data_IF_969719921980
#
_entry.id   IF_969719921980
#
_cell.length_a   1.000
_cell.length_b   1.000
_cell.length_c   1.000
_cell.angle_alpha   90.00
_cell.angle_beta   90.00
_cell.angle_gamma   90.00
#
_symmetry.space_group_name_H-M   'P 1'
#
loop_
_entity.id
_entity.type
_entity.pdbx_description
1 polymer ?
#
# COMPACT_ATOMS: atom_id res chain seq x y z
N UNK A 1 18.59 -25.14 12.07
CA UNK A 1 18.97 -25.39 10.80
C UNK A 1 18.52 -26.23 9.88
N UNK A 2 18.95 -27.77 10.83
CA UNK A 2 18.70 -28.99 10.15
C UNK A 2 17.15 -29.31 10.31
N UNK A 3 16.53 -29.29 11.20
CA UNK A 3 15.31 -29.18 11.56
C UNK A 3 14.23 -28.36 10.71
N UNK A 4 14.69 -27.50 10.97
CA UNK A 4 13.69 -26.54 9.91
C UNK A 4 13.63 -26.71 8.41
N UNK A 5 14.56 -27.03 8.00
CA UNK A 5 15.02 -27.55 6.15
C UNK A 5 14.19 -29.03 6.28
N UNK A 6 14.15 -29.29 7.53
CA UNK A 6 13.43 -30.68 6.96
C UNK A 6 11.74 -30.51 7.19
N UNK A 7 11.47 -29.30 7.96
CA UNK A 7 10.11 -29.11 8.38
C UNK A 7 9.57 -28.34 6.60
N UNK A 8 10.23 -27.58 6.01
CA UNK A 8 10.41 -26.90 4.89
C UNK A 8 10.31 -27.67 3.65
N UNK A 9 10.39 -28.85 3.77
CA UNK A 9 10.73 -30.18 2.62
C UNK A 9 9.86 -30.76 2.94
N UNK A 10 9.32 -31.63 3.80
CA UNK A 10 8.11 -31.90 3.88
C UNK A 10 6.77 -31.08 4.07
N UNK A 11 6.80 -29.51 3.78
CA UNK A 11 5.52 -29.13 3.60
C UNK A 11 5.21 -28.71 2.26
N UNK A 12 6.60 -28.19 1.63
CA UNK A 12 7.30 -28.52 -0.50
C UNK A 12 6.12 -30.05 -0.63
N UNK A 13 6.79 -31.22 -0.36
CA UNK A 13 6.07 -32.37 -0.76
C UNK A 13 4.86 -32.28 -0.55
N UNK A 14 4.00 -32.05 0.56
CA UNK A 14 2.47 -31.96 0.76
C UNK A 14 1.88 -30.77 0.08
N UNK A 15 2.39 -29.55 -0.40
CA UNK A 15 1.89 -29.10 -1.04
C UNK A 15 1.70 -29.74 -2.32
N UNK A 16 2.74 -29.91 -2.80
CA UNK A 16 3.15 -30.66 -4.42
C UNK A 16 1.89 -32.03 -4.21
N UNK A 17 1.76 -32.89 -3.40
CA UNK A 17 1.03 -34.15 -3.58
C UNK A 17 -0.51 -33.17 -3.49
N UNK A 18 -1.06 -32.53 -2.75
CA UNK A 18 -2.24 -32.04 -2.64
C UNK A 18 -2.70 -31.04 -4.32
N UNK A 19 -2.16 -30.47 -4.40
CA UNK A 19 -2.24 -29.62 -6.05
C UNK A 19 -2.44 -30.81 -7.05
N UNK A 20 -1.55 -31.95 -6.99
CA UNK A 20 -1.53 -33.11 -7.90
C UNK A 20 -3.19 -33.93 -7.22
N UNK A 21 -3.56 -34.03 -6.28
CA UNK A 21 -4.81 -34.98 -6.08
C UNK A 21 -5.89 -33.61 -6.26
N UNK A 22 -5.80 -32.66 -6.19
CA UNK A 22 -7.42 -31.93 -5.94
C UNK A 22 -7.88 -30.95 -7.34
N UNK A 23 -6.77 -30.53 -8.39
CA UNK A 23 -6.81 -29.80 -9.47
C UNK A 23 -7.02 -27.86 -8.58
N UNK A 24 -7.25 -27.98 -7.35
CA UNK A 24 -7.99 -26.95 -6.98
C UNK A 24 -6.88 -26.28 -5.82
N UNK A 25 -5.88 -24.80 -6.77
CA UNK A 25 -5.01 -24.01 -6.08
C UNK A 25 -6.06 -22.95 -4.81
N UNK A 26 -7.16 -23.19 -4.76
CA UNK A 26 -7.51 -21.98 -3.96
C UNK A 26 -8.22 -21.81 -2.35
N UNK A 27 -8.81 -23.12 -1.96
CA UNK A 27 -9.42 -23.17 -0.85
C UNK A 27 -8.83 -23.53 0.58
N UNK A 28 -8.83 -24.73 0.49
CA UNK A 28 -7.99 -25.40 2.06
C UNK A 28 -6.65 -25.41 1.96
N UNK A 29 -5.58 -25.13 0.98
CA UNK A 29 -4.60 -24.70 1.26
C UNK A 29 -3.86 -23.27 2.44
N UNK A 30 -4.39 -22.27 1.41
CA UNK A 30 -4.64 -21.20 2.26
C UNK A 30 -4.97 -21.34 4.40
N UNK A 31 -5.69 -22.24 4.70
CA UNK A 31 -6.06 -22.68 5.71
C UNK A 31 -4.69 -23.31 6.67
N UNK A 32 -3.85 -24.09 5.82
CA UNK A 32 -2.86 -25.14 6.21
C UNK A 32 -1.33 -24.02 6.28
N UNK A 33 -1.64 -23.54 4.99
CA UNK A 33 -0.08 -22.57 5.57
C UNK A 33 -0.27 -21.19 5.90
N UNK A 34 -0.74 -20.75 6.60
CA UNK A 34 -1.07 -19.55 7.58
C UNK A 34 0.42 -19.71 8.30
N UNK A 35 0.85 -18.66 7.89
CA UNK A 35 1.90 -18.33 8.64
C UNK A 35 2.16 -18.41 10.18
N UNK A 36 2.00 -19.41 11.02
CA UNK A 36 2.28 -19.24 12.35
C UNK A 36 2.51 -17.90 12.84
N UNK A 37 3.39 -17.04 12.43
CA UNK A 37 3.76 -15.87 13.31
C UNK A 37 2.36 -14.87 13.13
N UNK A 38 2.55 -14.27 14.31
CA UNK A 38 1.59 -13.34 14.92
C UNK A 38 1.45 -12.05 13.52
N UNK A 39 0.19 -11.51 13.84
CA UNK A 39 0.43 -10.51 13.28
C UNK A 39 0.66 -9.13 14.15
N UNK A 40 1.36 -8.34 13.51
CA UNK A 40 1.55 -6.62 13.37
C UNK A 40 1.06 -6.23 12.66
N UNK A 41 -0.17 -4.65 13.59
CA UNK A 41 -1.17 -4.28 12.54
C UNK A 41 -0.32 -3.08 11.95
N UNK A 42 -0.07 -2.16 11.06
CA UNK A 42 0.41 -1.20 10.27
C UNK A 42 -0.55 -0.12 9.51
N UNK A 43 -0.52 1.30 9.62
CA UNK A 43 -1.16 2.09 8.96
C UNK A 43 -0.63 3.11 7.19
N UNK A 44 0.77 3.62 7.83
CA UNK A 44 0.83 3.98 6.80
C UNK A 44 2.18 3.84 6.15
N UNK A 45 2.36 4.10 5.06
CA UNK A 45 3.43 3.59 4.11
C UNK A 45 5.03 3.48 4.53
N UNK A 46 4.97 4.82 5.21
CA UNK A 46 6.68 4.90 6.40
C UNK A 46 6.81 4.11 7.34
N UNK A 47 6.07 2.89 7.71
CA UNK A 47 6.04 1.98 8.78
C UNK A 47 7.25 1.01 8.07
N UNK A 48 8.63 0.86 8.47
CA UNK A 48 9.73 -0.11 8.40
C UNK A 48 8.93 -1.77 8.53
N UNK A 49 8.32 -2.28 7.40
CA UNK A 49 7.81 -3.61 7.61
C UNK A 49 8.69 -4.73 7.43
N UNK A 50 10.22 -4.44 6.98
CA UNK A 50 11.15 -5.30 6.97
C UNK A 50 11.82 -6.27 8.75
N UNK A 51 11.27 -4.29 9.51
CA UNK A 51 11.63 -4.38 10.91
C UNK A 51 10.32 -5.35 12.17
N UNK A 52 9.39 -5.38 11.53
CA UNK A 52 8.31 -5.97 11.82
C UNK A 52 8.60 -7.57 11.67
N UNK A 53 9.03 -7.84 10.46
CA UNK A 53 8.96 -9.02 9.67
C UNK A 53 10.30 -9.96 10.78
N UNK A 54 11.01 -8.90 10.40
CA UNK A 54 12.56 -9.57 11.34
C UNK A 54 12.55 -9.45 13.15
N UNK A 55 11.53 -8.91 13.44
CA UNK A 55 10.73 -9.22 15.09
C UNK A 55 10.18 -10.37 15.41
N UNK A 56 9.81 -11.65 13.79
CA UNK A 56 8.97 -12.35 13.88
C UNK A 56 7.28 -12.24 14.17
N UNK A 57 7.34 -11.27 13.03
CA UNK A 57 5.97 -10.80 13.03
C UNK A 57 5.27 -10.57 11.26
N UNK A 58 4.00 -10.77 11.23
CA UNK A 58 3.44 -10.94 9.92
C UNK A 58 3.03 -9.21 9.86
N UNK A 59 3.08 -8.26 9.38
CA UNK A 59 3.30 -6.84 8.86
C UNK A 59 1.30 -7.28 8.34
N UNK A 60 0.75 -6.59 8.72
CA UNK A 60 -0.63 -6.47 8.49
C UNK A 60 -1.38 -5.40 8.22
N UNK A 61 -1.78 -5.20 7.39
CA UNK A 61 -2.13 -3.22 7.29
C UNK A 61 -3.62 -3.53 7.60
N UNK A 62 -3.79 -2.63 8.28
CA UNK A 62 -5.55 -1.60 8.84
C UNK A 62 -5.37 -0.74 7.89
N UNK A 63 -6.81 -1.48 7.58
CA UNK A 63 -7.15 -0.56 5.80
C UNK A 63 -8.95 0.31 6.42
N UNK A 64 -9.28 -0.18 7.22
CA UNK A 64 -10.77 0.19 7.87
C UNK A 64 -12.17 -0.97 6.82
N UNK A 65 -13.20 0.39 6.42
CA UNK A 65 -13.99 -0.34 5.64
C UNK A 65 -14.20 0.53 4.24
N UNK A 66 -15.45 0.41 3.75
CA UNK A 66 -15.84 1.46 2.71
C UNK A 66 -17.17 2.04 3.13
N UNK A 67 -17.78 1.35 3.93
CA UNK A 67 -18.90 2.30 4.09
C UNK A 67 -19.01 3.27 5.13
N UNK A 68 -19.89 4.25 5.55
CA UNK A 68 -20.18 4.99 6.23
C UNK A 68 -20.11 4.93 7.41
N UNK A 69 -19.11 5.50 8.02
CA UNK A 69 -18.93 5.18 9.62
C UNK A 69 -19.92 5.02 10.59
N UNK A 70 -20.23 4.39 11.50
CA UNK A 70 -21.19 4.29 12.19
C UNK A 70 -21.02 4.65 13.82
N UNK A 71 -20.26 4.37 14.18
CA UNK A 71 -19.67 4.84 15.79
C UNK A 71 -18.85 5.18 15.93
N UNK A 72 -18.04 6.08 14.72
CA UNK A 72 -16.33 6.64 14.89
C UNK A 72 -16.92 7.72 15.49
N UNK A 73 -17.94 8.22 15.54
CA UNK A 73 -18.55 9.83 15.75
C UNK A 73 -19.00 10.35 16.92
N UNK A 74 -18.79 9.04 17.50
CA UNK A 74 -19.06 9.12 19.06
C UNK A 74 -17.52 9.30 20.26
N UNK A 75 -16.21 8.70 19.41
CA UNK A 75 -14.63 8.70 19.38
C UNK A 75 -14.41 9.94 19.08
N UNK A 76 -14.34 10.36 17.84
CA UNK A 76 -13.76 11.56 17.35
C UNK A 76 -14.55 12.54 16.90
N UNK A 77 -14.62 13.63 16.78
CA UNK A 77 -14.74 14.36 15.84
C UNK A 77 -14.88 14.22 13.95
N UNK A 78 -16.32 14.37 13.61
CA UNK A 78 -17.46 13.86 12.16
C UNK A 78 -16.07 14.55 11.46
N UNK A 79 -15.47 15.17 11.51
CA UNK A 79 -14.53 16.49 10.32
C UNK A 79 -13.41 15.57 10.44
N UNK A 80 -13.28 14.26 10.44
CA UNK A 80 -12.10 13.39 10.25
C UNK A 80 -12.06 12.30 8.54
N UNK A 81 -11.07 12.55 7.90
CA UNK A 81 -11.48 11.41 6.41
C UNK A 81 -11.89 10.00 7.18
N UNK A 82 -12.37 9.58 5.98
CA UNK A 82 -13.31 8.22 6.25
C UNK A 82 -12.29 7.10 6.59
N UNK A 83 -11.44 6.96 6.05
CA UNK A 83 -9.94 5.77 6.39
C UNK A 83 -9.64 6.12 7.79
N UNK A 84 -9.54 6.75 8.75
CA UNK A 84 -9.67 7.44 9.97
C UNK A 84 -10.54 6.55 11.04
N UNK A 85 -11.95 7.44 10.18
CA UNK A 85 -12.97 7.06 11.14
C UNK A 85 -13.25 5.53 11.10
N UNK A 86 -13.29 4.97 9.89
CA UNK A 86 -13.76 3.23 9.15
C UNK A 86 -12.65 2.02 10.25
N UNK A 87 -11.71 2.79 10.41
CA UNK A 87 -10.36 1.93 11.33
C UNK A 87 -11.03 2.35 12.88
N UNK A 88 -11.58 3.54 13.16
CA UNK A 88 -12.03 3.19 14.35
C UNK A 88 -13.36 2.53 14.54
N UNK A 89 -14.08 1.95 13.85
CA UNK A 89 -15.35 1.19 13.55
C UNK A 89 -14.93 0.16 13.92
N UNK A 90 -14.07 -0.84 13.01
CA UNK A 90 -13.36 -1.90 13.09
C UNK A 90 -12.72 -2.07 14.22
N UNK A 91 -12.16 -1.64 14.72
CA UNK A 91 -11.04 -1.46 15.94
C UNK A 91 -12.45 -1.38 17.13
N UNK A 92 -13.32 -0.76 17.57
CA UNK A 92 -14.40 -0.63 18.42
C UNK A 92 -14.94 -2.23 18.60
N UNK A 93 -15.25 -2.29 17.24
CA UNK A 93 -16.05 -3.76 17.06
C UNK A 93 -15.72 -4.74 17.00
N UNK A 94 -13.78 -4.60 17.53
CA UNK A 94 -13.10 -6.18 17.79
C UNK A 94 -12.47 -6.32 16.51
N UNK A 95 -12.52 -6.21 14.99
CA UNK A 95 -12.21 -6.73 14.25
C UNK A 95 -10.76 -6.95 13.95
N UNK A 96 -10.24 -5.94 15.13
CA UNK A 96 -8.71 -6.16 15.05
C UNK A 96 -8.16 -6.81 16.28
N UNK A 97 -8.85 -7.77 16.74
CA UNK A 97 -8.03 -8.20 18.07
C UNK A 97 -7.70 -9.14 17.83
N UNK A 98 -7.34 -9.77 16.65
CA UNK A 98 -6.69 -10.70 16.26
C UNK A 98 -4.38 -10.48 16.41
N UNK A 99 -4.72 -9.09 16.57
CA UNK A 99 -3.21 -8.36 16.11
C UNK A 99 -2.83 -8.19 17.34
N UNK A 100 -1.36 -8.63 17.66
CA UNK A 100 -0.44 -8.98 18.71
C UNK A 100 -0.45 -7.11 19.32
N UNK A 101 -0.26 -6.09 18.17
CA UNK A 101 0.04 -4.75 18.11
C UNK A 101 -0.39 -4.03 17.08
N UNK A 102 -0.09 -3.00 17.13
CA UNK A 102 -0.03 -1.31 16.26
C UNK A 102 1.34 -0.29 16.04
N UNK A 103 1.34 -0.30 15.45
CA UNK A 103 2.41 0.36 15.02
C UNK A 103 1.23 1.52 14.30
N UNK A 104 1.89 2.44 14.85
CA UNK A 104 1.18 4.40 13.94
C UNK A 104 2.05 4.71 13.24
N UNK A 105 1.95 5.85 12.61
CA UNK A 105 2.51 6.86 11.95
C UNK A 105 2.12 8.00 12.31
N UNK A 106 2.80 9.26 13.10
CA UNK A 106 2.23 10.54 12.96
C UNK A 106 2.59 11.53 11.57
N UNK A 107 1.60 10.79 10.73
CA UNK A 107 1.30 11.04 9.59
C UNK A 107 1.66 12.34 9.13
N UNK A 108 -0.26 12.80 9.95
CA UNK A 108 -0.91 13.77 9.95
C UNK A 108 -1.81 13.81 10.87
N UNK A 109 -2.40 14.77 11.63
CA UNK A 109 -3.13 15.12 13.17
C UNK A 109 -4.30 14.11 13.12
N UNK A 110 -4.96 13.55 11.79
CA UNK A 110 -6.27 12.50 11.46
C UNK A 110 -5.53 11.21 12.26
N UNK A 111 -4.23 10.93 11.95
CA UNK A 111 -3.86 9.59 12.37
C UNK A 111 -2.84 9.83 13.71
N UNK A 112 -2.78 10.89 14.62
CA UNK A 112 -2.16 11.29 15.60
C UNK A 112 -3.38 11.14 16.50
N UNK A 113 -4.76 11.46 16.19
CA UNK A 113 -6.00 11.18 17.11
C UNK A 113 -6.62 9.99 16.97
N UNK A 114 -6.46 8.90 15.85
CA UNK A 114 -6.83 7.67 15.42
C UNK A 114 -5.64 7.03 16.88
N UNK A 115 -4.49 7.58 16.67
CA UNK A 115 -3.91 7.35 18.06
C UNK A 115 -4.01 6.65 19.51
N UNK A 116 -4.51 8.15 19.85
CA UNK A 116 -4.98 8.48 21.19
C UNK A 116 -6.33 7.70 20.97
N UNK A 117 -7.11 7.31 20.49
CA UNK A 117 -8.56 7.00 20.36
C UNK A 117 -8.18 5.34 20.71
N UNK A 118 -7.49 4.83 20.18
CA UNK A 118 -6.85 3.88 19.87
C UNK A 118 -6.24 3.19 21.24
N UNK A 119 -5.24 3.55 21.92
CA UNK A 119 -4.68 3.41 22.94
C UNK A 119 -5.62 4.01 24.08
N UNK A 120 -6.72 4.66 24.15
CA UNK A 120 -7.82 4.54 25.29
C UNK A 120 -8.93 3.40 25.31
N UNK A 121 -8.88 3.19 23.96
CA UNK A 121 -10.74 2.58 23.81
C UNK A 121 -10.24 1.19 22.98
N UNK A 122 -9.68 0.63 22.45
CA UNK A 122 -8.82 -0.28 21.91
C UNK A 122 -8.20 -1.37 22.69
N UNK A 123 -8.39 -2.64 23.43
CA UNK A 123 -7.72 -3.19 24.02
C UNK A 123 -6.57 -3.95 22.97
N UNK A 124 -4.86 -3.66 23.50
CA UNK A 124 -3.90 -3.89 22.34
C UNK A 124 -2.57 -4.06 23.00
N UNK A 125 -1.60 -5.59 22.96
CA UNK A 125 -1.09 -5.34 23.72
C UNK A 125 0.18 -4.67 23.03
N UNK A 126 0.25 -4.31 22.46
CA UNK A 126 1.63 -3.21 21.82
C UNK A 126 1.03 -2.19 21.25
N UNK A 127 1.60 -1.13 21.53
CA UNK A 127 1.27 0.23 20.45
C UNK A 127 2.45 0.73 20.34
N UNK A 128 2.97 1.54 19.29
CA UNK A 128 4.07 2.02 19.39
C UNK A 128 3.34 3.17 17.78
N UNK A 129 3.91 4.56 18.16
CA UNK A 129 3.85 5.97 17.77
C UNK A 129 5.04 5.56 16.96
N UNK A 130 5.61 5.99 15.65
CA UNK A 130 6.69 6.20 14.88
C UNK A 130 6.39 7.43 14.80
N UNK A 131 7.69 8.55 14.91
CA UNK A 131 7.50 9.87 14.62
C UNK A 131 8.68 10.32 13.02
N UNK A 132 7.95 10.39 12.15
CA UNK A 132 8.89 10.41 11.11
C UNK A 132 8.70 12.02 10.86
N UNK A 133 9.85 12.41 10.50
CA UNK A 133 10.37 13.83 9.61
C UNK A 133 9.64 14.48 8.94
N UNK A 134 9.18 15.53 8.69
CA UNK A 134 8.56 16.15 7.75
C UNK A 134 9.87 16.51 6.49
N UNK A 135 10.07 16.50 5.76
CA UNK A 135 10.83 16.73 4.86
C UNK A 135 12.13 15.43 5.12
N UNK A 136 13.19 15.69 3.69
CA UNK A 136 14.03 15.05 3.10
C UNK A 136 15.55 15.63 3.29
N UNK A 137 15.76 15.44 4.56
CA UNK A 137 17.57 15.67 4.79
C UNK A 137 18.13 15.40 5.65
N UNK A 138 19.30 15.52 5.43
CA UNK A 138 20.73 15.06 6.29
C UNK A 138 20.22 14.60 7.86
N UNK A 139 19.35 15.51 8.35
CA UNK A 139 19.19 15.77 9.53
C UNK A 139 17.93 14.57 10.07
N UNK A 140 16.75 15.18 8.60
CA UNK A 140 15.95 14.23 8.86
C UNK A 140 16.13 12.53 8.96
N UNK A 141 16.87 12.21 8.01
CA UNK A 141 17.98 11.26 7.75
C UNK A 141 18.34 10.27 9.42
N UNK A 142 18.93 11.27 10.18
CA UNK A 142 19.72 10.98 11.52
C UNK A 142 18.07 10.98 12.27
N UNK A 143 17.16 11.04 12.21
CA UNK A 143 15.95 11.35 12.82
C UNK A 143 15.31 9.83 12.62
N UNK A 144 15.21 9.88 11.06
CA UNK A 144 14.23 8.45 10.70
C UNK A 144 15.01 7.32 11.71
N UNK A 145 16.26 7.30 11.30
CA UNK A 145 16.92 6.22 12.09
C UNK A 145 17.23 5.98 13.49
N UNK A 146 16.50 7.16 14.09
CA UNK A 146 16.37 6.65 15.61
C UNK A 146 15.69 6.35 15.90
N UNK A 147 14.10 6.52 14.84
CA UNK A 147 13.00 6.26 15.11
C UNK A 147 12.76 4.88 14.81
N UNK A 148 13.84 4.42 13.71
CA UNK A 148 13.52 3.03 13.50
C UNK A 148 14.68 2.24 15.07
N UNK A 149 15.83 2.84 15.31
CA UNK A 149 15.94 2.33 16.48
C UNK A 149 15.00 1.81 17.45
N UNK A 150 14.46 3.16 17.91
CA UNK A 150 13.36 3.07 19.24
C UNK A 150 12.50 2.18 18.96
N UNK A 151 11.82 1.84 17.67
CA UNK A 151 10.81 0.63 17.10
C UNK A 151 11.39 -0.64 17.24
N UNK A 152 12.61 -1.16 17.04
CA UNK A 152 13.31 -1.73 16.97
C UNK A 152 13.71 -2.44 18.75
N UNK A 153 14.37 -1.61 19.68
CA UNK A 153 14.33 -1.76 21.12
C UNK A 153 12.93 -2.28 21.58
N UNK A 154 11.73 -1.40 21.38
CA UNK A 154 10.40 -1.59 21.56
C UNK A 154 9.79 -3.09 21.09
N UNK A 155 10.45 -3.46 19.89
CA UNK A 155 9.68 -4.70 19.76
C UNK A 155 10.80 -5.80 20.12
N UNK A 156 11.82 -5.73 20.47
CA UNK A 156 12.87 -6.63 20.79
C UNK A 156 12.10 -6.71 22.62
N UNK A 157 11.83 -5.66 23.27
CA UNK A 157 11.03 -5.51 24.67
C UNK A 157 10.19 -6.20 24.67
N UNK A 158 9.37 -5.51 24.11
CA UNK A 158 7.77 -7.03 23.70
C UNK A 158 7.65 -8.32 23.35
N UNK A 159 9.10 -8.75 22.58
CA UNK A 159 9.03 -10.29 22.20
C UNK A 159 9.94 -10.75 23.56
N UNK A 160 10.96 -10.28 23.91
CA UNK A 160 11.95 -10.34 24.93
C UNK A 160 13.21 -11.03 24.21
N UNK A 161 13.05 -10.91 22.92
CA UNK A 161 14.31 -11.44 21.54
C UNK A 161 14.67 -10.32 20.91
N UNK A 162 16.30 -10.22 21.00
CA UNK A 162 17.23 -9.17 20.05
C UNK A 162 16.83 -9.80 18.41
N UNK A 163 16.52 -8.52 18.23
CA UNK A 163 16.56 -8.60 16.23
C UNK A 163 17.62 -8.51 16.03
N UNK A 164 18.23 -9.62 15.30
CA UNK A 164 19.49 -9.49 14.99
C UNK A 164 19.80 -9.05 13.41
N UNK A 165 20.77 -8.22 13.16
CA UNK A 165 21.50 -8.08 11.40
C UNK A 165 20.79 -8.80 10.37
N UNK A 166 21.27 -10.14 10.86
CA UNK A 166 20.76 -11.16 9.85
C UNK A 166 19.60 -11.54 9.38
N UNK A 167 18.52 -11.48 10.79
CA UNK A 167 17.27 -11.29 10.30
C UNK A 167 16.77 -10.17 9.80
N UNK A 168 17.55 -8.93 9.86
CA UNK A 168 16.22 -7.81 9.41
C UNK A 168 16.82 -8.13 7.79
N UNK A 169 18.28 -8.39 7.13
CA UNK A 169 18.67 -8.11 5.69
C UNK A 169 18.28 -9.42 5.17
N UNK A 170 17.78 -10.61 5.85
CA UNK A 170 16.91 -12.15 5.18
C UNK A 170 15.26 -10.88 4.87
N UNK A 171 14.61 -10.05 6.01
CA UNK A 171 13.97 -9.15 5.59
C UNK A 171 13.60 -8.40 4.24
N UNK A 172 14.54 -7.73 5.00
CA UNK A 172 15.66 -6.61 3.41
C UNK A 172 14.93 -7.52 2.14
N UNK A 173 16.05 -8.54 1.95
CA UNK A 173 15.55 -9.43 0.61
C UNK A 173 14.67 -10.10 0.10
N UNK A 174 13.51 -10.55 1.25
CA UNK A 174 12.24 -10.93 0.88
C UNK A 174 11.59 -10.12 0.51
N UNK A 175 11.31 -8.58 0.94
CA UNK A 175 10.45 -7.57 0.66
C UNK A 175 10.63 -6.90 -0.68
N UNK A 176 11.78 -6.91 -1.26
CA UNK A 176 13.06 -6.70 -1.99
C UNK A 176 12.30 -7.38 -3.08
N UNK A 177 12.00 -9.00 -2.96
CA UNK A 177 11.72 -9.59 -4.12
C UNK A 177 10.53 -9.53 -4.23
N UNK A 178 9.59 -9.41 -3.47
CA UNK A 178 8.52 -8.72 -3.60
C UNK A 178 7.98 -7.67 -4.61
N UNK A 179 8.64 -6.23 -4.26
CA UNK A 179 8.76 -5.13 -4.97
C UNK A 179 9.20 -5.54 -6.43
N UNK A 180 10.10 -6.38 -6.59
CA UNK A 180 10.59 -6.63 -7.80
C UNK A 180 9.84 -7.63 -8.37
N UNK A 181 8.63 -8.16 -8.01
CA UNK A 181 7.70 -9.06 -8.53
C UNK A 181 6.85 -8.51 -8.91
N UNK A 182 6.03 -7.25 -7.91
CA UNK A 182 5.23 -6.30 -8.20
C UNK A 182 5.73 -5.30 -9.26
N UNK A 183 7.08 -5.10 -9.90
CA UNK A 183 7.50 -3.90 -10.50
C UNK A 183 7.13 -5.19 -12.33
N UNK A 184 7.35 -6.50 -12.32
CA UNK A 184 7.27 -7.37 -13.30
C UNK A 184 5.59 -7.52 -13.28
N UNK A 185 4.66 -7.51 -12.67
CA UNK A 185 3.17 -7.03 -12.66
C UNK A 185 2.55 -5.67 -13.80
N UNK A 186 3.36 -4.63 -12.68
CA UNK A 186 3.41 -3.27 -13.84
C UNK A 186 3.78 -3.37 -15.14
N UNK A 187 4.81 -4.02 -15.56
CA UNK A 187 5.21 -3.77 -16.71
C UNK A 187 3.83 -4.51 -17.79
N UNK A 188 3.15 -5.32 -17.26
CA UNK A 188 1.71 -6.00 -17.87
C UNK A 188 1.05 -4.47 -18.51
N UNK A 189 1.02 -3.62 -18.05
CA UNK A 189 -0.04 -2.46 -18.08
C UNK A 189 0.66 -1.66 -19.16
N UNK A 190 2.21 -1.75 -19.26
CA UNK A 190 2.80 -0.92 -20.70
C UNK A 190 2.06 -1.21 -21.81
N UNK A 191 1.53 -2.51 -22.25
CA UNK A 191 0.71 -3.04 -22.98
C UNK A 191 -0.46 -2.31 -23.28
N UNK A 192 -1.28 -2.04 -24.74
CA UNK A 192 -2.62 -1.39 -25.55
C UNK A 192 -3.37 -2.39 -25.79
N UNK A 193 -4.44 -2.70 -25.37
CA UNK A 193 -4.62 -2.41 -23.90
C UNK A 193 -4.03 -3.01 -22.69
N UNK A 194 -4.16 -2.70 -21.41
CA UNK A 194 -3.45 -2.98 -20.28
C UNK A 194 -3.98 -4.59 -20.46
N UNK A 195 -2.70 -5.68 -19.83
CA UNK A 195 -3.19 -6.61 -19.61
C UNK A 195 -3.55 -6.94 -18.31
N UNK A 196 -3.18 -6.09 -17.67
CA UNK A 196 -4.16 -6.09 -16.06
C UNK A 196 -4.94 -5.19 -15.99
N UNK A 197 -5.75 -4.96 -15.37
CA UNK A 197 -6.76 -3.87 -14.56
C UNK A 197 -5.91 -2.96 -13.86
N UNK A 198 -6.35 -1.88 -13.38
CA UNK A 198 -6.15 -1.13 -12.01
C UNK A 198 -6.78 -1.27 -10.98
N UNK A 199 -7.82 -1.94 -10.95
CA UNK A 199 -8.46 -2.93 -10.22
C UNK A 199 -7.83 -4.15 -9.54
N UNK A 200 -7.66 -5.36 -10.69
CA UNK A 200 -6.26 -6.06 -10.22
C UNK A 200 -5.45 -5.67 -9.34
N UNK A 201 -4.80 -4.86 -9.50
CA UNK A 201 -3.15 -4.09 -9.13
C UNK A 201 -3.74 -3.93 -7.81
N UNK A 202 -4.66 -3.26 -7.43
CA UNK A 202 -5.37 -2.81 -6.19
C UNK A 202 -5.53 -4.33 -4.91
N UNK A 203 -6.33 -5.21 -6.10
CA UNK A 203 -6.33 -6.79 -5.47
C UNK A 203 -5.34 -6.95 -5.11
N UNK A 204 -4.43 -7.11 -5.50
CA UNK A 204 -2.83 -7.91 -6.04
C UNK A 204 -2.51 -6.62 -4.92
N UNK A 205 -2.08 -5.83 -4.66
CA UNK A 205 -1.55 -5.06 -3.35
C UNK A 205 -1.94 -4.88 -1.82
N UNK A 206 -3.98 -5.39 -1.81
CA UNK A 206 -4.44 -5.96 -0.39
C UNK A 206 -4.12 -6.89 -0.21
N UNK A 207 -3.67 -8.12 -1.13
CA UNK A 207 -3.67 -9.17 -0.60
C UNK A 207 -2.08 -9.37 0.20
N UNK A 208 -1.40 -8.31 -0.75
CA UNK A 208 0.31 -8.50 -0.73
C UNK A 208 0.24 -7.69 1.21
N UNK A 209 -0.77 -6.75 1.18
CA UNK A 209 -0.50 -6.12 3.37
C UNK A 209 -1.20 -6.89 3.83
N UNK A 210 -1.37 -7.93 3.52
CA UNK A 210 -2.73 -9.15 4.32
C UNK A 210 -1.88 -10.25 4.36
N UNK A 211 -0.88 -10.69 3.60
CA UNK A 211 -0.40 -12.05 3.31
C UNK A 211 0.84 -11.91 4.08
N UNK A 212 1.65 -13.12 4.15
CA UNK A 212 2.69 -13.74 4.59
C UNK A 212 3.55 -13.24 2.89
N UNK A 213 4.93 -12.24 2.79
CA UNK A 213 5.23 -12.00 1.91
C UNK A 213 5.94 -13.41 1.09
N UNK A 214 6.59 -14.18 2.02
CA UNK A 214 6.97 -15.97 1.01
C UNK A 214 6.10 -16.15 -0.09
N UNK A 215 4.88 -16.37 1.14
CA UNK A 215 3.79 -17.26 0.27
C UNK A 215 3.09 -16.61 -1.09
N UNK A 216 2.81 -14.93 -0.92
CA UNK A 216 2.42 -13.98 -1.60
C UNK A 216 3.69 -13.97 -3.27
N UNK A 217 5.22 -14.06 -2.56
CA UNK A 217 5.92 -13.82 -4.11
C UNK A 217 5.58 -15.81 -4.61
N UNK A 218 5.63 -16.10 -4.06
CA UNK A 218 5.15 -17.85 -4.49
C UNK A 218 4.43 -17.70 -5.25
N UNK A 219 3.23 -17.35 -4.83
CA UNK A 219 2.12 -17.31 -6.15
C UNK A 219 2.03 -16.46 -7.32
N UNK A 220 2.95 -15.10 -6.62
CA UNK A 220 3.07 -14.31 -8.04
C UNK A 220 4.15 -14.50 -8.98
N UNK A 221 5.14 -15.32 -8.74
CA UNK A 221 5.78 -16.12 -9.56
C UNK A 221 5.15 -17.37 -10.24
N UNK A 222 4.17 -17.25 -10.04
CA UNK A 222 3.21 -19.00 -10.30
C UNK A 222 2.16 -18.09 -11.55
N UNK A 223 2.11 -16.57 -11.37
CA UNK A 223 1.03 -16.19 -11.94
C UNK A 223 1.59 -15.79 -13.09
N UNK A 224 3.09 -15.15 -13.07
CA UNK A 224 3.81 -14.71 -13.95
C UNK A 224 4.22 -15.43 -14.96
N UNK A 225 4.39 -17.12 -14.35
CA UNK A 225 4.92 -18.26 -15.52
C UNK A 225 3.76 -18.69 -16.25
N UNK A 226 2.34 -18.81 -15.80
CA UNK A 226 0.94 -19.23 -16.01
C UNK A 226 -0.26 -18.40 -16.77
N UNK A 227 -0.33 -17.50 -16.01
CA UNK A 227 -1.58 -16.38 -16.36
C UNK A 227 -1.26 -15.24 -17.09
N UNK A 228 -0.04 -14.41 -16.61
CA UNK A 228 0.53 -13.05 -17.37
C UNK A 228 1.63 -13.91 -18.54
N UNK A 229 1.62 -14.27 -19.41
CA UNK A 229 2.73 -14.37 -20.21
C UNK A 229 2.09 -13.63 -21.20
N UNK A 230 3.91 -12.63 -21.95
CA UNK A 230 3.81 -11.99 -22.89
C UNK A 230 2.84 -12.52 -24.17
N UNK A 231 1.83 -11.60 -24.12
CA UNK A 231 0.72 -12.14 -25.20
C UNK A 231 0.86 -10.51 -26.32
N UNK A 232 0.80 -10.81 -27.70
CA UNK A 232 1.12 -9.36 -28.80
C UNK A 232 -0.09 -8.42 -28.19
N UNK A 233 0.42 -7.26 -28.56
CA UNK A 233 -1.01 -6.14 -28.54
C UNK A 233 -1.88 -6.79 -29.25
N UNK A 234 -2.82 -6.46 -28.20
CA UNK A 234 -4.23 -6.34 -29.03
C UNK A 234 -5.13 -5.17 -29.87
N UNK A 235 -5.13 -5.73 -31.25
CA UNK A 235 -5.65 -4.99 -32.28
C UNK A 235 -7.42 -4.42 -31.32
N UNK A 236 -7.52 -3.20 -31.07
CA UNK A 236 -8.82 -2.91 -30.36
C UNK A 236 -8.92 -1.01 -30.07
N UNK A 237 -10.33 -0.68 -30.13
CA UNK A 237 -10.25 0.51 -29.39
C UNK A 237 -10.08 0.45 -28.05
N UNK A 238 -8.63 1.28 -28.02
CA UNK A 238 -8.45 1.73 -26.85
C UNK A 238 -8.96 3.14 -25.98
N UNK A 239 -9.07 2.40 -24.47
CA UNK A 239 -9.38 3.53 -23.49
C UNK A 239 -8.56 4.73 -23.71
N UNK A 240 -8.31 5.70 -22.96
CA UNK A 240 -7.46 6.63 -22.86
C UNK A 240 -6.88 5.70 -21.52
N UNK A 241 -5.95 6.60 -21.40
CA UNK A 241 -4.79 5.67 -20.21
C UNK A 241 -4.58 6.84 -19.19
N UNK A 242 -4.53 6.40 -17.88
CA UNK A 242 -4.93 7.76 -16.73
C UNK A 242 -4.46 7.24 -15.54
N UNK A 243 -3.34 8.03 -14.71
CA UNK A 243 -3.29 8.01 -13.50
C UNK A 243 -3.75 8.38 -12.51
N UNK A 244 -3.94 7.52 -11.28
CA UNK A 244 -4.77 7.62 -10.42
C UNK A 244 -3.99 8.12 -9.39
N UNK A 245 -4.42 9.17 -8.91
CA UNK A 245 -3.10 10.09 -7.45
C UNK A 245 -4.03 10.52 -6.24
N UNK A 246 -3.56 10.69 -5.16
CA UNK A 246 -4.04 10.85 -4.21
C UNK A 246 -3.97 10.64 -2.72
N UNK A 247 -5.34 10.35 -1.81
CA UNK A 247 -5.60 9.56 -0.91
C UNK A 247 -5.64 8.35 -1.13
N UNK A 248 -5.40 7.40 -0.09
CA UNK A 248 -5.31 6.21 0.32
C UNK A 248 -6.67 5.50 -0.06
N UNK A 249 -6.50 4.46 -1.00
CA UNK A 249 -7.85 3.46 -1.77
C UNK A 249 -7.59 2.46 -1.20
N UNK A 250 -8.21 1.89 -0.75
CA UNK A 250 -8.18 -0.14 0.01
C UNK A 250 -9.47 -0.49 -1.00
N UNK A 251 -10.16 -0.16 -1.19
CA UNK A 251 -11.53 -0.46 -2.41
C UNK A 251 -11.10 -0.99 -3.81
N UNK A 252 -10.73 -1.64 -4.10
CA UNK A 252 -10.51 -1.95 -5.54
C UNK A 252 -11.74 -1.32 -6.46
N UNK A 253 -13.28 -1.86 -5.91
CA UNK A 253 -15.01 -1.59 -6.54
C UNK A 253 -14.36 0.61 -7.15
N UNK A 254 -13.87 0.80 -5.98
CA UNK A 254 -13.27 2.17 -6.94
C UNK A 254 -12.42 2.82 -7.86
N UNK A 255 -11.74 1.82 -8.38
CA UNK A 255 -10.78 1.77 -9.44
C UNK A 255 -11.78 1.17 -10.30
N UNK A 256 -12.53 0.14 -10.38
CA UNK A 256 -13.33 -0.74 -11.49
C UNK A 256 -14.45 0.19 -12.02
N UNK A 257 -15.06 1.26 -11.01
CA UNK A 257 -15.99 2.62 -11.55
C UNK A 257 -15.43 3.23 -12.48
N UNK A 258 -13.97 3.73 -12.03
CA UNK A 258 -13.51 4.63 -12.83
C UNK A 258 -13.55 4.24 -14.25
N UNK A 259 -12.67 2.42 -14.40
CA UNK A 259 -12.44 1.99 -15.57
C UNK A 259 -13.81 1.46 -16.59
N UNK A 260 -14.68 1.85 -15.41
CA UNK A 260 -16.28 1.42 -16.54
C UNK A 260 -16.57 2.66 -16.79
N UNK A 261 -16.29 3.88 -16.81
CA UNK A 261 -16.24 5.42 -17.17
C UNK A 261 -15.41 5.46 -18.07
N UNK A 262 -14.70 4.66 -18.95
CA UNK A 262 -14.44 4.15 -19.93
C UNK A 262 -12.94 4.79 -20.25
N UNK A 263 -12.36 5.01 -18.95
CA UNK A 263 -10.51 5.07 -19.01
C UNK A 263 -9.91 3.55 -18.32
N UNK A 264 -8.66 3.50 -18.89
CA UNK A 264 -7.32 2.61 -18.16
C UNK A 264 -6.81 3.16 -17.21
N UNK A 265 -6.50 2.79 -15.91
CA UNK A 265 -5.93 3.27 -14.72
C UNK A 265 -4.69 2.05 -14.70
N UNK A 266 -3.74 3.04 -15.24
CA UNK A 266 -2.56 2.00 -15.78
C UNK A 266 -1.09 2.41 -14.54
N UNK A 267 -1.56 3.09 -13.81
CA UNK A 267 -0.55 3.52 -12.28
C UNK A 267 -0.96 4.47 -11.64
N UNK A 268 -0.81 3.85 -10.19
CA UNK A 268 -1.62 4.09 -9.23
C UNK A 268 -0.57 5.04 -8.28
N UNK A 269 -0.39 6.45 -7.92
CA UNK A 269 0.22 6.86 -7.11
C UNK A 269 -0.35 7.13 -5.75
N UNK A 270 -0.47 6.16 -5.45
CA UNK A 270 -1.23 5.64 -3.93
C UNK A 270 -0.14 5.31 -3.37
N UNK A 271 -0.27 5.04 -1.96
CA UNK A 271 0.00 4.27 -0.95
C UNK A 271 -0.08 3.04 -0.64
N UNK A 272 -1.27 2.90 -1.35
CA UNK A 272 -2.01 1.27 -1.46
C UNK A 272 -1.67 0.46 -2.81
N UNK A 273 -1.33 1.17 -4.02
CA UNK A 273 -0.54 0.62 -5.23
C UNK A 273 0.53 0.58 -5.59
N UNK A 274 0.98 1.42 -6.93
CA UNK A 274 1.98 0.96 -7.65
C UNK A 274 3.37 1.98 -6.49
N UNK A 275 2.83 2.96 -6.29
CA UNK A 275 3.78 4.33 -5.30
C UNK A 275 4.41 2.92 -4.59
N UNK A 276 3.79 2.64 -3.36
CA UNK A 276 4.12 1.27 -2.08
C UNK A 276 5.57 0.85 -2.80
N UNK A 277 5.37 0.58 -3.66
CA UNK A 277 6.13 -0.77 -4.37
C UNK A 277 7.52 -0.34 -4.97
N UNK A 278 7.65 1.32 -5.20
CA UNK A 278 8.48 2.06 -5.89
C UNK A 278 9.42 2.48 -4.32
N UNK A 279 9.59 1.29 -3.82
CA UNK A 279 10.68 1.80 -2.67
C UNK A 279 12.24 0.59 -2.79
N UNK A 280 13.44 0.98 -2.94
CA UNK A 280 14.67 0.64 -3.07
C UNK A 280 15.52 0.69 -1.98
N UNK A 281 16.18 -0.11 -1.48
CA UNK A 281 16.48 -0.73 -0.14
C UNK A 281 18.37 -0.98 -0.31
N UNK A 282 19.15 0.23 -0.25
CA UNK A 282 20.64 -0.30 -0.75
C UNK A 282 21.29 -0.61 0.32
N UNK A 283 21.36 -2.18 0.68
CA UNK A 283 22.25 -2.52 2.05
C UNK A 283 23.35 -1.94 1.99
N UNK A 284 23.78 -1.64 3.33
CA UNK A 284 25.19 -0.85 3.79
C UNK A 284 25.13 -1.58 5.35
N UNK A 285 26.35 -1.61 6.15
CA UNK A 285 26.76 -2.07 7.07
C UNK A 285 25.96 -1.46 8.42
N UNK A 286 25.22 -0.78 8.38
CA UNK A 286 24.32 -0.54 8.99
C UNK A 286 22.67 0.03 8.43
N UNK A 287 22.50 -1.28 8.28
CA UNK A 287 21.04 -1.71 8.06
C UNK A 287 19.60 -0.68 8.79
N UNK A 288 20.03 -0.12 9.68
CA UNK A 288 19.22 1.04 10.42
C UNK A 288 18.93 1.91 9.50
N UNK A 289 20.25 2.64 8.96
CA UNK A 289 20.57 3.73 8.13
C UNK A 289 19.83 3.60 6.28
N UNK A 290 20.21 2.08 6.09
CA UNK A 290 20.39 1.78 4.76
C UNK A 290 18.30 1.71 4.72
N UNK A 291 17.45 1.76 5.82
CA UNK A 291 16.25 1.48 5.93
C UNK A 291 15.55 3.20 6.08
N UNK A 292 16.30 3.53 6.92
CA UNK A 292 16.42 5.16 7.07
C UNK A 292 16.15 5.63 5.87
N UNK A 293 17.27 5.37 5.24
CA UNK A 293 17.73 6.44 3.66
C UNK A 293 16.44 5.49 2.76
N UNK A 294 16.29 4.60 2.60
CA UNK A 294 15.11 4.29 1.63
C UNK A 294 13.87 4.79 2.23
N UNK A 295 13.51 4.85 3.58
CA UNK A 295 12.02 5.38 3.91
C UNK A 295 11.93 6.68 3.71
N UNK A 296 13.20 7.59 3.95
CA UNK A 296 12.56 9.33 4.34
C UNK A 296 12.78 9.35 2.53
N UNK A 297 13.89 8.84 1.73
CA UNK A 297 13.98 9.45 0.29
C UNK A 297 12.99 8.52 -1.21
N UNK A 298 12.21 8.02 -0.31
CA UNK A 298 11.13 7.56 -0.93
C UNK A 298 10.14 8.39 -1.87
N UNK A 299 9.43 8.51 -2.95
CA UNK A 299 8.42 9.06 -3.59
C UNK A 299 7.41 9.96 -2.49
N UNK A 300 7.57 11.31 -2.05
CA UNK A 300 7.10 11.44 -1.33
C UNK A 300 5.54 11.42 -1.22
N UNK A 301 4.79 10.95 0.01
CA UNK A 301 3.55 11.53 -0.15
C UNK A 301 2.83 12.94 0.40
N UNK A 302 1.88 13.58 0.00
CA UNK A 302 1.95 14.90 0.49
C UNK A 302 2.14 15.60 1.71
N UNK A 303 2.19 14.72 2.64
CA UNK A 303 2.88 15.14 4.27
C UNK A 303 3.96 15.61 3.64
N UNK A 304 5.01 15.45 3.23
CA UNK A 304 6.40 15.69 3.05
C UNK A 304 6.33 17.14 2.71
N UNK A 305 5.81 17.44 2.10
CA UNK A 305 5.22 18.89 1.62
C UNK A 305 6.68 18.97 0.05
N UNK A 306 6.52 18.00 -0.64
CA UNK A 306 7.26 17.72 -1.56
C UNK A 306 6.63 17.73 -2.59
N UNK A 307 6.20 19.01 -3.26
CA UNK A 307 4.71 18.73 -4.57
C UNK A 307 5.32 18.86 -5.48
N UNK A 308 6.74 19.44 -5.86
CA UNK A 308 7.54 19.41 -6.67
C UNK A 308 8.02 18.01 -7.64
N UNK A 309 8.31 17.29 -6.94
CA UNK A 309 9.18 16.07 -6.26
C UNK A 309 7.75 14.83 -6.67
N UNK A 310 6.69 15.22 -6.06
CA UNK A 310 5.32 14.55 -6.52
C UNK A 310 5.15 14.39 -8.10
N UNK A 311 4.87 15.86 -8.50
CA UNK A 311 4.73 16.76 -9.63
C UNK A 311 6.02 15.68 -10.51
N UNK A 312 6.73 15.83 -10.45
CA UNK A 312 7.70 14.88 -11.40
C UNK A 312 7.91 13.53 -11.67
N UNK A 313 7.38 12.82 -10.43
CA UNK A 313 7.09 11.46 -10.60
C UNK A 313 5.93 11.19 -11.29
N UNK A 314 4.90 11.58 -11.38
CA UNK A 314 3.55 12.06 -11.91
C UNK A 314 4.02 12.13 -13.21
N UNK A 315 4.56 13.18 -13.44
CA UNK A 315 5.20 13.19 -14.81
C UNK A 315 6.12 12.59 -15.66
N UNK A 316 7.09 11.86 -15.05
CA UNK A 316 7.87 10.56 -15.26
C UNK A 316 7.40 9.49 -15.54
N UNK A 317 5.99 8.75 -14.53
CA UNK A 317 5.18 7.63 -14.69
C UNK A 317 4.34 8.08 -16.14
N UNK A 318 3.71 8.86 -16.20
CA UNK A 318 2.82 9.57 -17.22
C UNK A 318 3.62 9.31 -18.75
N UNK A 319 4.98 9.78 -18.58
CA UNK A 319 5.86 9.53 -19.98
C UNK A 319 5.87 7.50 -20.21
N UNK A 320 6.32 6.44 -19.02
CA UNK A 320 6.40 5.97 -19.22
C UNK A 320 5.11 4.97 -19.26
N UNK A 321 3.74 5.47 -19.21
CA UNK A 321 2.86 4.36 -19.16
C UNK A 321 1.89 4.83 -20.54
N UNK A 322 2.61 6.11 -20.94
CA UNK A 322 1.33 7.14 -21.91
C UNK A 322 0.44 7.35 -21.51
N UNK A 323 0.12 8.15 -20.80
CA UNK A 323 -1.11 9.04 -20.49
C UNK A 323 -0.98 10.56 -20.72
N UNK A 324 -2.41 10.36 -20.91
CA UNK A 324 -2.62 11.96 -20.92
C UNK A 324 -3.39 12.34 -19.53
N UNK A 325 -3.87 11.69 -19.19
CA UNK A 325 -4.90 12.03 -17.94
C UNK A 325 -4.39 11.69 -16.18
N UNK A 326 -4.46 12.45 -15.30
CA UNK A 326 -4.28 12.17 -13.85
C UNK A 326 -5.69 12.51 -13.74
N UNK A 327 -6.10 11.37 -12.77
CA UNK A 327 -7.40 11.84 -11.61
C UNK A 327 -6.54 11.83 -10.36
N UNK A 328 -6.54 12.59 -9.79
CA UNK A 328 -6.03 12.76 -8.22
C UNK A 328 -7.53 12.88 -7.35
N UNK A 329 -7.39 11.98 -6.57
CA UNK A 329 -8.75 11.97 -5.66
C UNK A 329 -8.34 12.16 -4.38
N UNK A 330 -8.80 13.32 -3.58
CA UNK A 330 -8.68 12.98 -1.61
C UNK A 330 -9.75 12.71 -1.28
N UNK A 331 -9.75 12.19 0.29
CA UNK A 331 -10.92 12.02 0.77
C UNK A 331 -11.17 13.40 1.55
N UNK A 332 -13.08 13.61 1.58
CA UNK A 332 -12.99 14.92 2.31
C UNK A 332 -12.75 14.98 3.97
N UNK A 333 -11.41 16.20 4.06
CA UNK A 333 -11.02 16.14 5.49
C UNK A 333 -9.62 15.51 5.41
N UNK A 334 -9.11 14.60 4.72
CA UNK A 334 -8.11 14.51 4.44
C UNK A 334 -6.89 15.88 4.11
N UNK A 335 -7.05 16.77 5.08
CA UNK A 335 -5.64 18.34 5.15
C UNK A 335 -4.68 18.43 3.76
N UNK A 336 -3.66 16.94 4.42
CA UNK A 336 -2.22 17.01 3.40
C UNK A 336 -2.56 17.03 2.15
N UNK A 337 -3.68 16.10 1.38
CA UNK A 337 -4.00 15.68 -0.04
C UNK A 337 -4.85 17.09 -0.31
N UNK A 338 -5.72 17.77 0.19
CA UNK A 338 -6.24 18.91 -0.31
C UNK A 338 -5.22 20.01 -0.23
N UNK A 339 -4.94 20.03 0.29
CA UNK A 339 -3.30 20.88 0.56
C UNK A 339 -3.01 21.24 -0.88
N UNK A 340 -2.50 19.73 -1.27
CA UNK A 340 -1.56 20.13 -2.31
C UNK A 340 -2.42 20.35 -3.98
N UNK A 341 -3.18 20.36 -3.71
CA UNK A 341 -4.55 20.08 -5.03
C UNK A 341 -4.25 20.88 -5.79
N UNK A 342 -3.77 22.51 -5.46
CA UNK A 342 -4.32 23.67 -6.48
C UNK A 342 -2.75 23.41 -7.57
N UNK A 343 -1.85 23.54 -6.30
CA UNK A 343 -0.25 23.29 -6.68
C UNK A 343 0.26 22.04 -7.73
N UNK A 344 -0.39 21.26 -7.47
CA UNK A 344 -0.17 19.89 -8.22
C UNK A 344 -0.61 19.62 -9.63
N UNK A 345 -2.07 20.63 -9.17
CA UNK A 345 -2.67 20.75 -10.82
C UNK A 345 -1.88 21.73 -11.66
N UNK A 346 -1.41 22.64 -10.74
CA UNK A 346 -0.64 23.67 -12.07
C UNK A 346 0.54 23.13 -12.68
N UNK A 347 1.17 21.90 -11.86
CA UNK A 347 2.40 21.58 -12.04
C UNK A 347 2.14 20.42 -13.28
N UNK A 348 0.96 20.04 -13.16
CA UNK A 348 0.88 18.54 -14.25
C UNK A 348 0.15 19.88 -15.32
N UNK A 349 -0.26 20.73 -15.62
CA UNK A 349 -1.51 21.40 -16.44
C UNK A 349 0.22 21.86 -17.45
N UNK A 350 1.14 22.38 -16.67
CA UNK A 350 2.23 23.65 -17.56
C UNK A 350 2.56 22.18 -18.45
N UNK A 351 2.67 20.82 -17.57
CA UNK A 351 3.28 19.53 -18.25
C UNK A 351 2.60 18.60 -19.16
N UNK A 352 1.34 19.28 -20.14
CA UNK A 352 0.44 19.15 -20.97
C UNK A 352 -0.42 17.88 -20.52
N UNK A 353 -0.31 17.70 -18.61
CA UNK A 353 -1.73 17.09 -18.61
C UNK A 353 -2.88 17.33 -18.52
N UNK A 354 -3.76 16.58 -18.44
CA UNK A 354 -5.37 17.14 -18.47
C UNK A 354 -5.55 16.85 -16.63
N UNK A 355 -5.72 17.21 -15.82
CA UNK A 355 -6.20 16.84 -14.52
C UNK A 355 -7.95 16.68 -14.51
N UNK A 356 -8.52 15.81 -13.95
CA UNK A 356 -9.55 15.26 -12.90
C UNK A 356 -9.42 15.73 -11.51
N UNK A 357 -9.43 16.19 -10.68
CA UNK A 357 -9.97 16.68 -9.25
C UNK A 357 -11.22 15.95 -8.71
N UNK A 358 -11.12 14.96 -8.02
CA UNK A 358 -12.12 14.48 -7.19
C UNK A 358 -12.16 14.42 -5.95
N UNK A 359 -13.31 14.78 -4.99
CA UNK A 359 -13.22 14.84 -3.64
C UNK A 359 -14.28 13.80 -3.35
N UNK A 360 -14.39 12.90 -2.36
CA UNK A 360 -14.58 11.42 -2.07
C UNK A 360 -14.75 11.76 -0.71
N UNK A 361 -16.25 11.28 0.08
CA UNK A 361 -16.30 10.89 1.54
C UNK A 361 -15.63 9.31 1.58
N UNK A 362 -14.99 8.66 0.37
CA UNK A 362 -14.33 7.23 1.01
C UNK A 362 -15.58 5.89 0.96
N UNK A 363 -16.51 6.08 0.38
CA UNK A 363 -17.83 5.38 0.70
C UNK A 363 -18.40 5.33 -0.93
N UNK A 364 -18.96 3.85 -1.31
CA UNK A 364 -18.93 3.82 -2.85
C UNK A 364 -20.63 4.32 -2.97
N UNK A 365 -21.05 4.77 -1.96
CA UNK A 365 -22.52 5.42 -2.06
C UNK A 365 -22.60 7.08 -2.99
N UNK A 366 -20.92 7.44 -2.80
CA UNK A 366 -20.92 9.05 -3.65
C UNK A 366 -20.60 8.49 -5.28
N UNK A 367 -20.49 7.20 -5.64
CA UNK A 367 -19.92 7.19 -6.82
C UNK A 367 -20.56 7.72 -8.20
N UNK A 368 -21.43 7.67 -7.95
CA UNK A 368 -22.54 7.91 -8.54
C UNK A 368 -22.72 9.61 -8.96
N UNK A 369 -22.37 10.68 -7.95
CA UNK A 369 -22.45 11.72 -8.27
C UNK A 369 -20.58 12.28 -9.03
N UNK A 370 -19.40 11.51 -9.04
CA UNK A 370 -19.08 11.01 -9.34
C UNK A 370 -18.59 10.68 -10.77
N UNK A 371 -19.55 10.02 -11.49
CA UNK A 371 -19.66 9.26 -13.00
C UNK A 371 -19.64 10.34 -14.07
N UNK A 372 -21.02 11.53 -14.15
CA UNK A 372 -20.67 12.62 -14.75
C UNK A 372 -19.18 13.19 -15.26
N UNK A 373 -18.55 13.39 -14.26
CA UNK A 373 -17.43 13.96 -14.04
C UNK A 373 -16.10 13.40 -14.48
N UNK A 374 -16.16 11.79 -14.22
CA UNK A 374 -15.06 10.68 -14.82
C UNK A 374 -15.08 10.55 -16.32
N UNK A 375 -16.51 10.60 -16.68
CA UNK A 375 -17.46 10.50 -18.18
C UNK A 375 -16.96 11.30 -19.12
N UNK A 376 -17.37 12.86 -18.63
CA UNK A 376 -16.83 13.88 -19.62
C UNK A 376 -15.15 14.21 -19.53
N UNK A 377 -14.68 13.36 -18.64
CA UNK A 377 -12.71 13.46 -18.31
C UNK A 377 -12.29 12.83 -19.71
N UNK A 378 -12.92 11.27 -19.98
CA UNK A 378 -12.65 10.23 -20.52
C UNK A 378 -13.22 10.63 -21.75
N UNK A 379 -14.50 11.52 -22.14
CA UNK A 379 -14.12 12.10 -23.63
C UNK A 379 -12.98 13.33 -24.44
N UNK A 380 -12.97 14.21 -22.97
CA UNK A 380 -11.85 14.61 -22.90
C UNK A 380 -10.67 14.22 -23.62
N UNK A 381 -10.00 13.30 -23.02
CA UNK A 381 -8.95 12.72 -23.46
C UNK A 381 -8.64 11.86 -24.44
N UNK A 382 -9.96 11.60 -25.24
CA UNK A 382 -9.98 10.97 -26.46
C UNK A 382 -9.94 12.24 -27.94
N UNK A 383 -10.20 12.87 -27.50
CA UNK A 383 -9.84 14.86 -28.12
C UNK A 383 -8.52 15.05 -28.35
#
# INVERSE_FOLDING_TARGET
MKTFLKKLYLTKIVILLYILITGNYYTELDFIITSEKPKMGWLCSYTPLELIYAAGFLPYRIDGHSNPARVADSYIHPNFCQVVKSTIDVAIEGGYNSLEGVIFVNSCDAMRRLHDVWKRYVPTKFIHLLDIPMGQSSLGLKYIRKEFEKLKIALEKYTSHAIQDDSIEEAIDLFMESRTLFHKINFLRLKNPPQITGKEIIEISSDFFKSDPLLWNANIKTRLENEWKDTPDAIGNTKPRIILSGSPIHDAEFISFIEECGLDVVYEDLCTGSKFFDLNINKSKDLLNALGEAYLYRIPCARMMKIEERAKHIVEMSKKFNTKGVIHQSLKFCDVYLYDVPRLKELLVEKDLSVLFIESDGTLGSLNQMKTRIEAFSEILRN
#
